data_IF_271990421920
#
_entry.id   IF_271990421920
#
_cell.length_a   1.000
_cell.length_b   1.000
_cell.length_c   1.000
_cell.angle_alpha   90.00
_cell.angle_beta   90.00
_cell.angle_gamma   90.00
#
_symmetry.space_group_name_H-M   'P 1'
#
loop_
_entity.id
_entity.type
_entity.pdbx_description
1 polymer ?
#
# COMPACT_ATOMS: atom_id res chain seq x y z
N UNK A 1 -10.79 -9.86 -4.10
CA UNK A 1 -10.16 -11.44 -4.33
C UNK A 1 -8.81 -11.04 -5.24
N UNK A 2 -8.35 -12.52 -4.91
CA UNK A 2 -6.63 -12.51 -5.71
C UNK A 2 -6.03 -11.89 -4.43
N UNK A 3 -6.21 -11.12 -3.46
CA UNK A 3 -5.40 -10.51 -2.52
C UNK A 3 -4.43 -11.28 -1.63
N UNK A 4 -3.09 -10.63 -1.23
CA UNK A 4 -2.39 -11.91 -0.61
C UNK A 4 -2.13 -11.08 0.49
N UNK A 5 -2.62 -11.36 1.88
CA UNK A 5 -2.27 -10.19 2.91
C UNK A 5 -1.48 -11.34 3.97
N UNK A 6 -0.18 -11.17 4.28
CA UNK A 6 0.34 -12.25 5.39
C UNK A 6 0.11 -11.79 6.90
N UNK A 7 -0.40 -13.16 7.58
CA UNK A 7 -0.80 -12.47 8.83
C UNK A 7 -0.72 -11.60 9.75
N UNK A 8 0.66 -10.79 9.82
CA UNK A 8 1.54 -10.25 10.14
C UNK A 8 1.12 -8.81 10.00
N UNK A 9 0.34 -8.72 9.34
CA UNK A 9 0.10 -7.40 9.07
C UNK A 9 -1.01 -6.62 9.75
N UNK A 10 -0.48 -5.50 9.76
CA UNK A 10 -1.93 -4.32 10.27
C UNK A 10 -2.11 -3.78 9.45
N UNK A 11 -3.62 -3.52 8.99
CA UNK A 11 -4.58 -2.93 8.21
C UNK A 11 -5.60 -1.90 9.01
N UNK A 12 -5.41 -0.50 8.68
CA UNK A 12 -6.51 0.24 9.39
C UNK A 12 -7.75 0.32 8.98
N UNK A 13 -8.43 0.91 9.45
CA UNK A 13 -10.25 0.47 8.93
C UNK A 13 -10.49 1.64 7.74
N UNK A 14 -11.34 1.30 7.01
CA UNK A 14 -11.54 2.02 5.77
C UNK A 14 -10.59 1.86 4.37
N UNK A 15 -9.59 0.73 4.58
CA UNK A 15 -8.36 0.56 3.81
C UNK A 15 -8.92 -0.41 2.64
N UNK A 16 -8.69 0.35 1.24
CA UNK A 16 -9.41 -0.74 -0.18
C UNK A 16 -7.67 -1.09 -0.64
N UNK A 17 -8.20 -2.76 -0.29
CA UNK A 17 -7.14 -3.66 -1.05
C UNK A 17 -7.63 -4.18 -2.27
N UNK A 18 -7.25 -3.80 -3.38
CA UNK A 18 -7.43 -4.53 -4.71
C UNK A 18 -7.42 -5.14 -4.92
N UNK A 19 -7.65 -6.04 -6.01
CA UNK A 19 -7.77 -7.33 -6.48
C UNK A 19 -5.84 -7.97 -6.52
N UNK A 20 -5.50 -8.73 -6.46
CA UNK A 20 -4.04 -9.01 -6.59
C UNK A 20 -2.93 -8.55 -6.00
N UNK A 21 -3.37 -8.04 -5.19
CA UNK A 21 -2.42 -7.12 -4.35
C UNK A 21 -1.45 -8.15 -3.07
N UNK A 22 -0.40 -8.01 -3.09
CA UNK A 22 0.58 -8.66 -2.25
C UNK A 22 1.00 -8.11 -1.23
N UNK A 23 0.55 -7.87 -0.02
CA UNK A 23 1.38 -7.34 0.91
C UNK A 23 2.00 -9.02 1.94
N UNK A 24 3.29 -8.88 2.08
CA UNK A 24 4.40 -9.27 2.03
C UNK A 24 3.94 -9.57 4.24
N UNK A 25 5.13 -9.94 4.84
CA UNK A 25 5.27 -9.86 6.25
C UNK A 25 5.46 -8.41 6.66
N UNK A 26 4.67 -8.43 7.94
CA UNK A 26 4.96 -7.30 8.73
C UNK A 26 4.77 -5.88 8.08
N UNK A 27 3.57 -5.93 7.59
CA UNK A 27 3.40 -4.38 6.75
C UNK A 27 1.94 -3.84 7.72
N UNK A 28 2.19 -2.23 7.55
CA UNK A 28 1.09 -1.54 8.30
C UNK A 28 0.69 -0.59 7.30
N UNK A 29 -0.73 -0.43 7.00
CA UNK A 29 -1.27 0.33 6.22
C UNK A 29 -2.21 0.99 6.86
N UNK A 30 -2.32 1.98 7.22
CA UNK A 30 -3.06 3.47 7.90
C UNK A 30 -4.26 3.45 7.03
N UNK A 31 -5.28 4.00 7.80
CA UNK A 31 -6.77 4.44 7.93
C UNK A 31 -6.70 4.74 6.33
N UNK A 32 -8.05 3.99 5.80
CA UNK A 32 -8.21 5.20 4.40
C UNK A 32 -7.35 4.88 3.39
N UNK A 33 -6.00 4.38 3.31
CA UNK A 33 -5.26 4.29 2.36
C UNK A 33 -6.21 3.01 1.20
N UNK A 34 -5.57 3.54 0.15
CA UNK A 34 -6.17 2.54 -1.50
C UNK A 34 -4.82 2.29 -2.30
N UNK A 35 -5.21 0.68 -1.93
CA UNK A 35 -3.71 0.28 -2.95
C UNK A 35 -4.62 -0.58 -3.89
N UNK A 36 -3.66 -0.03 -5.02
CA UNK A 36 -4.19 -0.64 -6.73
C UNK A 36 -3.78 -1.49 -6.85
N UNK A 37 -4.73 -2.52 -7.67
CA UNK A 37 -4.79 -3.91 -7.77
C UNK A 37 -3.21 -4.21 -8.56
N UNK A 38 -2.89 -5.50 -7.82
CA UNK A 38 -1.34 -6.23 -8.30
C UNK A 38 -0.50 -5.10 -8.02
N UNK A 39 -0.55 -4.72 -6.93
CA UNK A 39 0.58 -4.06 -6.03
C UNK A 39 1.09 -5.34 -5.66
N UNK A 40 2.58 -5.02 -5.33
CA UNK A 40 3.52 -5.80 -4.14
C UNK A 40 3.93 -4.79 -2.88
N UNK A 41 3.97 -5.06 -1.69
CA UNK A 41 4.48 -4.83 -0.97
C UNK A 41 5.72 -5.51 0.07
N UNK A 42 6.54 -5.03 -0.39
CA UNK A 42 7.70 -6.17 0.37
C UNK A 42 7.90 -6.10 1.94
N UNK A 43 8.10 -6.96 2.90
CA UNK A 43 8.40 -6.93 4.29
C UNK A 43 8.43 -5.50 5.02
N UNK A 44 8.04 -5.43 5.94
CA UNK A 44 8.65 -4.42 6.86
C UNK A 44 8.35 -3.29 6.42
N UNK A 45 7.04 -2.66 5.40
CA UNK A 45 7.11 -1.60 4.96
C UNK A 45 5.47 -1.06 5.99
N UNK A 46 5.86 0.46 5.82
CA UNK A 46 5.00 0.97 6.44
C UNK A 46 3.70 1.71 5.72
N UNK A 47 2.38 1.85 5.30
CA UNK A 47 2.07 2.99 4.58
C UNK A 47 0.99 3.82 5.42
N UNK A 48 1.24 4.82 4.64
CA UNK A 48 0.66 6.00 6.13
C UNK A 48 -0.91 5.99 5.57
N UNK A 49 -1.27 7.42 6.42
CA UNK A 49 -3.06 7.46 6.22
C UNK A 49 -3.49 7.79 5.03
N UNK A 50 -4.46 7.59 4.17
CA UNK A 50 -5.52 8.23 3.42
C UNK A 50 -4.43 8.78 1.85
N UNK A 51 -3.78 7.98 1.89
CA UNK A 51 -3.26 7.69 0.31
C UNK A 51 -3.18 6.62 -0.48
N UNK A 52 -2.92 6.68 -1.81
CA UNK A 52 -2.82 6.28 -3.00
C UNK A 52 -1.88 5.06 -3.50
N UNK A 53 -2.07 4.23 -3.61
CA UNK A 53 -0.93 3.46 -4.66
C UNK A 53 -1.40 3.33 -5.43
N UNK A 54 -0.53 3.36 -7.17
CA UNK A 54 -1.50 2.88 -8.11
C UNK A 54 -1.05 1.47 -8.56
N UNK A 55 -1.89 1.29 -8.93
CA UNK A 55 -1.94 -0.68 -9.35
C UNK A 55 -0.61 -0.87 -10.13
N UNK A 56 0.02 -2.03 -9.85
CA UNK A 56 0.77 -2.30 -10.40
C UNK A 56 2.18 -2.33 -9.60
N UNK A 57 2.54 -1.07 -8.55
CA UNK A 57 3.54 -0.59 -7.67
C UNK A 57 4.56 -1.92 -7.29
N UNK A 58 5.71 -1.82 -6.79
CA UNK A 58 6.39 -2.33 -5.62
C UNK A 58 6.40 -1.12 -4.94
N UNK A 59 6.31 -1.59 -3.83
CA UNK A 59 6.30 -0.46 -2.34
C UNK A 59 7.35 -1.31 -1.71
N UNK A 60 8.68 -0.70 -2.01
CA UNK A 60 10.28 -0.99 -0.95
C UNK A 60 10.33 -0.32 -0.21
N UNK A 61 10.22 0.90 0.47
CA UNK A 61 9.95 1.72 1.60
C UNK A 61 8.67 2.41 1.83
N UNK A 62 9.11 2.76 3.26
CA UNK A 62 7.86 3.44 3.77
C UNK A 62 7.32 4.49 3.27
N UNK A 63 5.78 4.92 3.01
CA UNK A 63 5.20 5.70 2.18
C UNK A 63 4.38 6.56 3.04
N UNK A 64 4.77 8.04 2.99
CA UNK A 64 3.85 8.62 4.29
C UNK A 64 2.28 9.30 4.00
N UNK A 65 1.82 9.83 5.15
CA UNK A 65 0.45 9.95 4.69
C UNK A 65 0.06 10.95 3.98
N UNK A 66 -0.91 10.81 3.17
CA UNK A 66 -1.59 12.09 2.16
C UNK A 66 -1.04 11.97 0.80
N UNK A 67 -0.21 10.78 0.25
CA UNK A 67 0.26 10.99 -0.86
C UNK A 67 0.16 10.25 -1.93
N UNK A 68 -0.11 10.60 -3.06
CA UNK A 68 -0.23 9.59 -4.22
C UNK A 68 1.24 9.11 -4.08
N UNK A 69 1.57 7.72 -4.79
CA UNK A 69 2.30 7.32 -4.95
C UNK A 69 2.20 5.78 -5.84
N UNK A 70 3.32 5.63 -6.95
CA UNK A 70 3.00 4.62 -7.79
C UNK A 70 4.56 4.24 -8.25
N UNK A 71 4.43 2.93 -9.22
CA UNK A 71 5.53 2.95 -10.27
C UNK A 71 6.44 1.52 -9.59
N UNK A 72 7.00 1.27 -10.59
CA UNK A 72 7.76 -0.19 -9.97
C UNK A 72 9.52 0.39 -10.09
N UNK A 73 10.19 0.53 -9.23
CA UNK A 73 9.72 0.78 -7.66
C UNK A 73 8.93 2.21 -7.24
N UNK A 74 8.10 2.01 -6.72
CA UNK A 74 7.10 3.15 -6.04
C UNK A 74 8.06 4.27 -5.71
N UNK A 75 7.32 5.38 -5.94
CA UNK A 75 7.79 6.32 -5.65
C UNK A 75 6.54 7.63 -5.47
N UNK A 76 6.94 8.58 -4.79
CA UNK A 76 5.63 9.47 -4.20
C UNK A 76 5.70 10.52 -5.56
N UNK A 77 4.32 10.69 -5.92
CA UNK A 77 4.06 11.37 -7.30
C UNK A 77 3.43 12.84 -7.04
N UNK A 78 2.39 12.62 -5.92
CA UNK A 78 2.22 14.20 -5.49
C UNK A 78 1.72 14.20 -3.89
N UNK A 79 1.54 15.08 -3.40
CA UNK A 79 0.63 15.46 -2.57
C UNK A 79 -0.99 15.24 -2.33
N UNK A 80 -1.84 14.26 -1.97
CA UNK A 80 -3.44 14.66 -1.80
C UNK A 80 -3.90 15.90 -1.13
N UNK A 81 -3.35 16.43 -0.22
CA UNK A 81 -3.64 17.38 0.62
C UNK A 81 -3.43 18.32 -0.03
#
# INVERSE_FOLDING_TARGET
>A
TGASIDHECVIGDFVHISPRVTLCGNIHVGEGTWIGAGTVVIPGVRIGRWSIIGAGSVVDKDIPDGVLALGNRCRIIKSLE
#
